data_IF_980828617227
#
_entry.id   IF_980828617227
#
_cell.length_a   1.000
_cell.length_b   1.000
_cell.length_c   1.000
_cell.angle_alpha   90.00
_cell.angle_beta   90.00
_cell.angle_gamma   90.00
#
_symmetry.space_group_name_H-M   'P 1'
#
loop_
_entity.id
_entity.type
_entity.pdbx_description
1 polymer ?
#
# COMPACT_ATOMS: atom_id res chain seq x y z
N UNK A 1 -3.17 4.14 16.65
CA UNK A 1 -3.88 4.53 17.17
C UNK A 1 -3.55 4.31 18.67
N UNK A 2 -4.55 4.62 19.83
CA UNK A 2 -3.31 4.42 21.19
C UNK A 2 -4.27 4.18 22.11
N UNK A 3 -5.61 3.41 21.73
CA UNK A 3 -6.51 2.96 22.28
C UNK A 3 -5.78 1.85 22.97
N UNK A 4 -6.31 1.51 24.67
CA UNK A 4 -6.01 0.51 25.48
C UNK A 4 -6.96 -0.12 25.25
N UNK A 5 -6.76 -1.89 24.79
CA UNK A 5 -8.02 -2.68 25.46
C UNK A 5 -7.89 -3.76 26.63
N UNK A 6 -7.70 -3.16 27.80
CA UNK A 6 -7.89 -3.73 29.01
C UNK A 6 -9.18 -4.51 29.74
N UNK A 7 -9.20 -5.42 29.43
CA UNK A 7 -9.98 -6.22 30.45
C UNK A 7 -10.33 -5.44 31.80
N UNK A 8 -11.68 -5.81 32.79
CA UNK A 8 -11.56 -5.23 33.92
C UNK A 8 -12.06 -6.52 34.63
N UNK A 9 -11.41 -6.96 35.94
CA UNK A 9 -11.02 -8.29 36.48
C UNK A 9 -12.59 -8.85 36.53
N UNK A 10 -12.51 -10.22 36.78
CA UNK A 10 -13.75 -10.73 36.33
C UNK A 10 -13.80 -11.17 38.21
N UNK A 11 -15.82 -10.98 38.89
CA UNK A 11 -15.03 -10.92 40.31
C UNK A 11 -15.34 -12.41 40.89
N UNK A 12 -14.71 -12.31 42.07
CA UNK A 12 -14.94 -13.78 43.09
C UNK A 12 -16.16 -13.98 43.21
N UNK A 13 -16.59 -15.63 42.87
CA UNK A 13 -17.82 -16.25 43.48
C UNK A 13 -18.09 -16.60 44.25
N UNK A 14 -19.23 -16.63 45.44
CA UNK A 14 -19.13 -17.45 46.43
C UNK A 14 -19.89 -18.98 46.31
N UNK A 15 -19.06 -20.12 46.65
CA UNK A 15 -19.23 -21.42 46.67
C UNK A 15 -20.79 -21.64 47.36
N UNK A 16 -21.54 -21.72 46.46
CA UNK A 16 -23.51 -22.05 47.43
C UNK A 16 -23.63 -23.72 46.95
N UNK A 17 -22.42 -24.18 46.15
CA UNK A 17 -22.50 -25.52 46.62
C UNK A 17 -23.71 -26.49 45.46
N UNK A 18 -24.62 -25.37 44.58
CA UNK A 18 -25.65 -25.83 44.07
C UNK A 18 -24.78 -26.65 42.32
N UNK A 19 -25.33 -27.00 41.28
CA UNK A 19 -24.74 -27.32 39.97
C UNK A 19 -24.42 -25.98 39.55
N UNK A 20 -25.48 -24.72 39.90
CA UNK A 20 -25.55 -23.39 38.79
C UNK A 20 -24.44 -22.78 39.43
N UNK A 21 -23.72 -22.77 40.24
CA UNK A 21 -22.97 -22.12 41.32
C UNK A 21 -21.03 -23.00 40.79
N UNK A 22 -21.59 -23.89 40.37
CA UNK A 22 -19.83 -24.87 39.84
C UNK A 22 -19.84 -24.66 38.50
N UNK A 23 -21.17 -24.12 37.67
CA UNK A 23 -21.13 -23.70 36.22
C UNK A 23 -20.49 -22.31 36.33
N UNK A 24 -21.12 -21.41 36.94
CA UNK A 24 -20.80 -19.94 37.14
C UNK A 24 -19.26 -20.07 37.42
N UNK A 25 -18.90 -20.78 38.45
CA UNK A 25 -16.94 -21.26 38.70
C UNK A 25 -16.36 -21.47 37.37
N UNK A 26 -17.05 -22.58 36.53
CA UNK A 26 -16.29 -22.50 35.10
C UNK A 26 -16.52 -21.68 34.08
N UNK A 27 -17.35 -20.99 34.03
CA UNK A 27 -17.92 -19.80 33.14
C UNK A 27 -16.72 -18.50 33.53
N UNK A 28 -16.84 -18.58 34.72
CA UNK A 28 -15.84 -17.50 35.13
C UNK A 28 -14.25 -17.91 34.98
N UNK A 29 -13.86 -18.74 35.04
CA UNK A 29 -12.23 -19.57 34.80
C UNK A 29 -12.21 -18.89 33.14
N UNK A 30 -13.07 -19.14 32.48
CA UNK A 30 -13.05 -19.25 30.84
C UNK A 30 -12.62 -17.57 30.54
N UNK A 31 -13.61 -17.22 31.23
CA UNK A 31 -13.58 -15.31 31.03
C UNK A 31 -12.03 -15.42 31.72
N UNK A 32 -12.15 -15.35 32.43
CA UNK A 32 -10.23 -15.15 33.27
C UNK A 32 -9.70 -15.26 32.56
N UNK A 33 -9.70 -16.67 31.44
CA UNK A 33 -8.52 -16.97 30.41
C UNK A 33 -8.69 -16.22 29.26
N UNK A 34 -10.08 -16.45 28.92
CA UNK A 34 -10.35 -14.77 27.34
C UNK A 34 -9.84 -13.33 27.52
N UNK A 35 -9.97 -13.29 28.99
CA UNK A 35 -9.56 -11.50 29.35
C UNK A 35 -7.69 -11.23 29.50
N UNK A 36 -6.99 -12.44 29.63
CA UNK A 36 -5.75 -13.08 29.86
C UNK A 36 -5.48 -12.76 28.00
N UNK A 37 -5.98 -13.71 27.46
CA UNK A 37 -5.82 -13.56 25.87
C UNK A 37 -5.69 -12.34 25.40
N UNK A 38 -7.08 -11.46 26.07
CA UNK A 38 -7.51 -10.04 25.31
C UNK A 38 -6.30 -8.85 25.53
N UNK A 39 -5.51 -9.22 26.85
CA UNK A 39 -4.38 -8.54 27.27
C UNK A 39 -3.32 -8.74 26.89
N UNK A 40 -3.30 -10.09 26.02
CA UNK A 40 -1.67 -10.57 25.63
C UNK A 40 -2.12 -9.54 24.19
N UNK A 41 -2.87 -9.67 23.45
CA UNK A 41 -2.94 -9.09 22.22
C UNK A 41 -2.92 -7.57 21.74
N UNK A 42 -3.64 -7.08 22.68
CA UNK A 42 -3.40 -5.57 23.29
C UNK A 42 -1.90 -5.59 23.14
N UNK A 43 -0.74 -6.34 23.94
CA UNK A 43 0.29 -6.08 24.50
C UNK A 43 0.66 -6.23 23.01
N UNK A 44 0.63 -7.16 22.16
CA UNK A 44 1.31 -7.38 21.00
C UNK A 44 0.63 -6.30 20.18
N UNK A 45 -0.35 -5.42 19.64
CA UNK A 45 -0.82 -4.48 18.91
C UNK A 45 0.20 -3.47 19.40
N UNK A 46 0.07 -2.94 20.92
CA UNK A 46 0.82 -1.60 21.05
C UNK A 46 1.93 -2.06 20.71
N UNK A 47 3.38 -3.12 20.84
CA UNK A 47 4.74 -3.73 20.62
C UNK A 47 4.03 -3.23 19.04
N UNK A 48 3.56 -3.75 18.46
CA UNK A 48 3.67 -3.94 16.54
C UNK A 48 3.67 -2.16 16.24
N UNK A 49 2.86 -1.56 16.94
CA UNK A 49 2.54 -0.20 16.73
C UNK A 49 3.90 0.67 17.40
N UNK A 50 4.93 0.05 17.77
CA UNK A 50 5.77 0.94 18.40
C UNK A 50 6.72 0.83 17.47
N UNK A 51 6.76 -0.35 16.96
CA UNK A 51 7.41 -1.17 15.74
C UNK A 51 8.06 -0.24 14.47
N UNK A 52 6.35 -0.27 14.29
CA UNK A 52 6.09 0.64 13.04
C UNK A 52 6.39 1.70 12.91
N UNK A 53 6.08 2.52 13.92
CA UNK A 53 6.62 4.14 14.28
C UNK A 53 8.16 4.54 14.06
N UNK A 54 8.65 3.19 14.71
CA UNK A 54 10.47 3.55 14.41
C UNK A 54 10.84 3.36 13.47
N UNK A 55 10.19 2.29 12.25
CA UNK A 55 10.13 1.77 11.33
C UNK A 55 10.04 2.68 10.05
N UNK A 56 9.48 3.47 10.44
CA UNK A 56 8.69 4.53 8.95
C UNK A 56 9.53 5.94 9.33
N UNK A 57 9.89 6.79 10.74
CA UNK A 57 11.01 7.66 11.22
C UNK A 57 12.33 7.02 10.25
N UNK A 58 12.60 6.12 10.52
CA UNK A 58 14.05 5.40 9.73
C UNK A 58 14.02 5.67 8.69
N UNK A 59 12.98 5.20 8.07
CA UNK A 59 13.06 4.93 6.35
C UNK A 59 12.13 7.00 5.74
N UNK A 60 11.63 7.07 6.70
CA UNK A 60 11.87 8.44 5.76
C UNK A 60 12.94 9.76 6.24
N UNK A 61 13.55 9.60 7.39
CA UNK A 61 14.76 9.83 7.56
C UNK A 61 15.89 9.73 6.34
N UNK A 62 16.04 8.29 5.95
CA UNK A 62 16.91 7.85 4.62
C UNK A 62 16.30 8.29 3.35
N UNK A 63 15.22 8.36 3.49
CA UNK A 63 14.51 8.76 2.00
C UNK A 63 14.81 10.47 2.13
N UNK A 64 14.46 11.17 3.41
CA UNK A 64 15.11 12.59 2.99
C UNK A 64 16.20 13.04 3.07
N UNK A 65 17.17 12.54 3.40
CA UNK A 65 18.87 12.14 3.34
C UNK A 65 18.98 12.31 1.33
N UNK A 66 18.42 10.80 0.55
CA UNK A 66 18.51 10.78 -0.80
C UNK A 66 17.98 11.64 -1.29
N UNK A 67 16.19 12.49 -0.90
CA UNK A 67 16.07 13.11 -1.54
C UNK A 67 16.67 14.98 -1.42
N UNK A 68 17.71 14.90 -0.50
CA UNK A 68 18.07 16.12 -0.49
C UNK A 68 19.33 16.57 -0.99
N UNK A 69 20.03 15.53 -1.34
CA UNK A 69 21.27 14.83 -1.97
C UNK A 69 21.20 14.74 -3.80
N UNK A 70 19.58 14.51 -4.16
CA UNK A 70 19.45 14.13 -5.25
C UNK A 70 19.01 15.75 -5.69
N UNK A 71 18.19 16.88 -5.01
CA UNK A 71 17.42 17.91 -5.27
C UNK A 71 19.32 18.87 -5.76
N UNK A 72 20.44 18.72 -4.94
CA UNK A 72 21.55 19.54 -5.25
C UNK A 72 22.15 18.87 -6.45
N UNK A 73 21.84 17.52 -7.01
CA UNK A 73 22.31 16.82 -7.68
C UNK A 73 23.53 16.17 -7.81
N UNK A 74 23.62 14.83 -8.31
CA UNK A 74 24.80 14.08 -7.92
C UNK A 74 24.96 12.83 -9.33
N UNK A 75 25.98 13.19 -8.76
CA UNK A 75 26.80 11.26 -10.03
C UNK A 75 25.77 10.42 -10.21
N UNK A 76 25.43 10.42 -11.55
CA UNK A 76 24.83 8.89 -12.00
C UNK A 76 24.75 7.74 -11.33
N UNK A 77 24.22 7.14 -10.86
CA UNK A 77 24.27 5.79 -9.88
C UNK A 77 25.18 6.22 -8.80
N UNK A 78 25.52 6.96 -8.27
CA UNK A 78 25.99 6.98 -6.74
C UNK A 78 26.13 5.93 -5.84
N UNK A 79 27.15 4.99 -5.43
CA UNK A 79 27.19 4.41 -4.92
C UNK A 79 26.36 4.33 -3.05
N UNK A 80 26.28 5.53 -2.51
CA UNK A 80 26.03 5.77 -1.44
C UNK A 80 24.94 6.26 -1.31
N UNK A 81 24.20 6.66 -2.38
CA UNK A 81 22.66 6.72 -2.28
C UNK A 81 22.18 5.44 -2.75
N UNK A 82 23.17 4.16 -3.66
CA UNK A 82 22.47 2.93 -3.65
C UNK A 82 22.62 1.92 -2.30
N UNK A 83 23.42 2.07 -1.72
CA UNK A 83 23.31 1.97 -0.12
C UNK A 83 22.22 2.32 0.59
N UNK A 84 22.27 3.81 0.51
CA UNK A 84 21.29 4.78 1.44
C UNK A 84 19.42 3.59 1.12
N UNK A 85 19.37 3.68 -0.40
CA UNK A 85 18.12 3.17 -0.82
C UNK A 85 17.95 1.63 -0.91
N UNK A 86 19.27 0.78 -0.21
CA UNK A 86 18.94 -0.28 -0.35
C UNK A 86 18.25 -0.27 1.23
N UNK A 87 18.78 0.38 2.30
CA UNK A 87 18.26 0.75 3.67
C UNK A 87 17.01 1.12 3.87
N UNK A 88 16.39 1.99 3.14
CA UNK A 88 15.01 2.50 2.72
C UNK A 88 14.11 1.34 2.52
N UNK A 89 14.61 0.31 1.47
CA UNK A 89 14.09 -0.66 1.14
C UNK A 89 13.69 -1.98 2.35
N UNK A 90 15.08 -2.10 2.98
CA UNK A 90 14.27 -3.28 4.04
C UNK A 90 13.74 -2.47 5.28
N UNK A 91 13.81 -1.38 5.65
CA UNK A 91 13.00 -0.19 6.23
C UNK A 91 11.56 -0.55 6.39
N UNK A 92 11.23 -0.61 4.74
CA UNK A 92 9.77 -0.54 3.77
C UNK A 92 9.53 -2.37 4.24
N UNK A 93 10.46 -3.24 4.19
CA UNK A 93 10.24 -4.78 3.66
C UNK A 93 10.02 -4.78 5.57
N UNK A 94 10.53 -4.42 6.61
CA UNK A 94 10.31 -4.42 8.00
C UNK A 94 8.32 -4.49 8.31
N UNK A 95 8.49 -3.08 8.13
CA UNK A 95 6.97 -2.76 7.85
C UNK A 95 6.01 -3.27 7.27
N UNK A 96 6.04 -4.27 6.26
CA UNK A 96 5.31 -5.28 5.58
C UNK A 96 5.48 -6.42 6.42
N UNK A 97 6.39 -6.78 7.27
CA UNK A 97 6.81 -7.87 8.08
C UNK A 97 5.47 -7.95 8.99
N UNK A 98 5.69 -6.59 9.83
CA UNK A 98 4.76 -5.87 10.92
C UNK A 98 3.44 -6.01 10.38
N UNK A 99 2.82 -5.64 9.21
CA UNK A 99 1.51 -6.09 8.85
C UNK A 99 1.22 -7.41 9.11
N UNK A 100 2.24 -8.33 8.28
CA UNK A 100 2.08 -9.59 8.35
C UNK A 100 1.67 -10.02 9.98
N UNK A 101 2.38 -9.78 10.99
CA UNK A 101 2.40 -10.37 12.47
C UNK A 101 0.54 -9.41 13.01
N UNK A 102 0.23 -8.64 12.19
CA UNK A 102 -1.02 -7.47 12.93
C UNK A 102 -1.98 -8.51 12.16
N UNK A 103 -1.96 -9.40 10.77
CA UNK A 103 -3.03 -10.21 10.20
C UNK A 103 -2.63 -11.86 10.80
N UNK A 104 -1.64 -11.89 11.76
CA UNK A 104 -2.05 -13.36 12.68
C UNK A 104 -2.62 -12.82 14.17
N UNK A 105 -2.35 -12.04 14.52
CA UNK A 105 -2.94 -10.87 15.23
C UNK A 105 -4.66 -10.79 14.81
N UNK A 106 -4.72 -10.24 14.01
CA UNK A 106 -6.39 -10.31 13.50
C UNK A 106 -7.13 -12.08 14.11
N UNK A 107 -6.04 -12.99 13.54
CA UNK A 107 -6.64 -13.93 13.26
C UNK A 107 -7.01 -14.59 14.54
N UNK A 108 -5.99 -14.51 15.74
CA UNK A 108 -6.32 -15.00 17.20
C UNK A 108 -7.11 -14.13 17.80
N UNK A 109 -7.67 -13.15 17.64
CA UNK A 109 -8.75 -12.19 18.43
C UNK A 109 -9.73 -12.78 17.57
N UNK A 110 -9.56 -13.16 16.21
CA UNK A 110 -11.34 -13.42 15.79
C UNK A 110 -11.67 -15.16 16.40
N UNK A 111 -10.49 -15.73 17.19
CA UNK A 111 -10.91 -16.82 17.74
C UNK A 111 -11.62 -15.98 19.31
N UNK A 112 -10.70 -15.82 19.62
CA UNK A 112 -11.40 -15.00 20.85
C UNK A 112 -12.72 -14.22 20.94
N UNK A 113 -13.03 -14.07 19.77
CA UNK A 113 -14.67 -13.24 19.70
C UNK A 113 -15.46 -14.63 19.45
N UNK A 114 -15.50 -15.83 18.52
CA UNK A 114 -16.28 -16.89 19.06
C UNK A 114 -16.33 -17.28 20.15
N UNK A 115 -15.23 -17.54 20.71
CA UNK A 115 -15.25 -18.28 22.66
C UNK A 115 -16.08 -16.47 23.33
N UNK A 116 -15.77 -15.55 23.07
CA UNK A 116 -16.60 -14.77 23.62
C UNK A 116 -17.63 -14.91 23.58
N UNK A 117 -18.26 -15.16 22.35
CA UNK A 117 -20.26 -15.40 21.91
C UNK A 117 -20.27 -17.24 22.29
N UNK A 118 -19.75 -18.10 22.28
CA UNK A 118 -19.69 -18.83 23.37
C UNK A 118 -20.25 -18.87 24.80
N UNK A 119 -19.45 -17.74 25.36
CA UNK A 119 -19.02 -17.71 26.98
C UNK A 119 -20.71 -17.06 27.05
N UNK A 120 -21.11 -15.91 25.83
CA UNK A 120 -22.15 -15.13 26.53
C UNK A 120 -23.48 -16.04 26.05
N UNK A 121 -23.54 -16.75 25.13
CA UNK A 121 -24.50 -17.86 25.18
C UNK A 121 -24.76 -18.66 25.90
N UNK A 122 -23.69 -19.18 26.55
CA UNK A 122 -23.48 -20.47 27.67
C UNK A 122 -24.00 -19.84 29.26
N UNK A 123 -23.26 -18.48 29.18
CA UNK A 123 -24.15 -17.60 30.25
C UNK A 123 -25.87 -17.25 30.82
N UNK A 124 -26.67 -17.17 29.11
CA UNK A 124 -27.68 -16.73 29.25
C UNK A 124 -28.04 -18.17 29.55
N UNK A 125 -27.60 -19.43 29.06
CA UNK A 125 -28.27 -20.71 28.92
C UNK A 125 -28.17 -21.06 30.40
N UNK A 126 -27.07 -20.58 31.15
CA UNK A 126 -27.24 -21.16 32.53
C UNK A 126 -28.64 -20.45 33.57
N UNK A 127 -29.09 -19.50 33.35
CA UNK A 127 -30.21 -18.86 33.91
C UNK A 127 -31.62 -19.62 33.58
N UNK A 128 -31.40 -20.93 32.52
CA UNK A 128 -32.69 -21.51 32.70
C UNK A 128 -32.73 -22.86 33.61
N UNK A 129 -31.38 -23.01 34.39
CA UNK A 129 -31.25 -24.47 34.85
C UNK A 129 -31.67 -24.62 36.19
N UNK A 130 -32.21 -25.21 36.78
CA UNK A 130 -33.44 -25.50 37.71
C UNK A 130 -32.26 -26.18 39.32
N UNK A 131 -32.55 -25.25 40.26
CA UNK A 131 -31.53 -25.80 40.70
C UNK A 131 -30.69 -25.36 41.56
N UNK A 132 -30.94 -23.60 40.84
CA UNK A 132 -30.27 -22.55 41.17
C UNK A 132 -30.67 -21.76 42.48
N UNK A 133 -30.03 -21.26 43.15
CA UNK A 133 -30.37 -20.48 44.75
C UNK A 133 -30.17 -18.94 43.96
N UNK A 134 -31.27 -18.14 44.86
CA UNK A 134 -31.05 -16.51 44.14
C UNK A 134 -29.79 -15.99 44.06
N UNK A 135 -28.66 -16.53 44.98
CA UNK A 135 -27.38 -16.14 45.15
C UNK A 135 -26.17 -16.98 43.66
N UNK A 136 -26.54 -17.78 43.34
CA UNK A 136 -26.00 -18.05 41.70
C UNK A 136 -26.73 -17.00 40.77
N UNK A 137 -28.02 -16.56 40.82
CA UNK A 137 -28.38 -16.07 40.02
C UNK A 137 -28.23 -14.59 39.59
N UNK A 138 -27.87 -14.09 40.85
CA UNK A 138 -27.07 -12.69 41.43
C UNK A 138 -25.41 -13.10 40.61
N UNK A 139 -25.35 -14.01 40.76
CA UNK A 139 -23.53 -13.99 40.37
C UNK A 139 -24.01 -14.57 38.76
N UNK A 140 -24.31 -15.29 38.31
CA UNK A 140 -24.99 -15.51 36.58
C UNK A 140 -25.34 -13.82 36.33
N UNK A 141 -25.83 -13.00 36.67
CA UNK A 141 -26.37 -11.61 36.38
C UNK A 141 -24.80 -10.76 35.83
N UNK A 142 -23.97 -10.48 37.46
CA UNK A 142 -22.85 -10.16 37.25
C UNK A 142 -22.17 -11.04 35.79
N UNK A 143 -21.93 -12.08 35.83
CA UNK A 143 -20.89 -12.70 34.95
C UNK A 143 -21.61 -12.36 33.69
N UNK A 144 -22.65 -11.93 33.52
CA UNK A 144 -23.46 -11.58 32.12
C UNK A 144 -23.28 -10.85 31.43
N UNK A 145 -23.03 -9.28 32.38
CA UNK A 145 -22.23 -8.03 32.68
C UNK A 145 -20.77 -8.19 32.11
N UNK A 146 -20.09 -8.62 32.83
CA UNK A 146 -18.93 -8.84 32.57
C UNK A 146 -18.35 -9.76 31.33
N UNK A 147 -19.34 -10.40 30.85
CA UNK A 147 -19.10 -11.20 29.57
C UNK A 147 -19.38 -10.22 28.36
N UNK A 148 -20.39 -9.57 28.87
CA UNK A 148 -20.86 -8.16 27.45
C UNK A 148 -19.94 -7.33 27.39
N UNK A 149 -19.25 -6.72 28.38
CA UNK A 149 -18.47 -6.11 28.52
C UNK A 149 -17.21 -6.34 27.86
N UNK A 150 -16.86 -7.88 27.55
CA UNK A 150 -15.32 -8.37 27.42
C UNK A 150 -15.85 -8.56 25.92
N UNK A 151 -17.07 -8.98 25.68
CA UNK A 151 -17.48 -8.94 24.14
C UNK A 151 -17.12 -7.65 23.46
N UNK A 152 -17.58 -6.84 23.94
CA UNK A 152 -17.32 -5.37 23.28
C UNK A 152 -16.19 -4.76 23.16
N UNK A 153 -15.49 -5.22 24.17
CA UNK A 153 -13.58 -5.10 24.28
C UNK A 153 -13.27 -5.42 22.94
N UNK A 154 -13.20 -6.98 22.60
CA UNK A 154 -12.92 -7.81 21.31
C UNK A 154 -13.73 -7.38 20.28
N UNK A 155 -14.72 -6.95 20.01
CA UNK A 155 -15.41 -6.33 18.62
C UNK A 155 -14.39 -5.04 18.54
N UNK A 156 -14.33 -4.17 19.48
CA UNK A 156 -13.58 -2.71 19.32
C UNK A 156 -12.47 -3.38 18.68
N UNK A 157 -11.26 -4.05 19.71
CA UNK A 157 -9.79 -4.43 19.05
C UNK A 157 -10.00 -5.01 17.50
N UNK A 158 -11.06 -5.73 17.54
CA UNK A 158 -10.86 -6.18 16.12
C UNK A 158 -10.95 -4.90 14.84
N UNK A 159 -11.96 -4.02 15.07
CA UNK A 159 -12.43 -3.35 13.95
C UNK A 159 -10.42 -2.36 14.13
N UNK A 160 -10.11 -2.16 14.91
CA UNK A 160 -8.81 -1.13 15.20
C UNK A 160 -8.11 -2.22 14.56
N UNK A 161 -7.38 -3.16 14.97
CA UNK A 161 -6.85 -3.93 13.88
C UNK A 161 -6.92 -3.91 12.73
N UNK A 162 -8.46 -4.28 12.17
CA UNK A 162 -8.62 -3.93 11.13
C UNK A 162 -8.39 -3.12 9.95
N UNK A 163 -8.90 -2.04 10.79
CA UNK A 163 -8.55 -0.30 10.33
C UNK A 163 -6.42 -0.27 10.37
N UNK A 164 -5.88 -0.58 11.30
CA UNK A 164 -4.75 -0.27 11.37
C UNK A 164 -4.20 -1.07 9.62
N UNK A 165 -4.36 -2.19 9.74
CA UNK A 165 -4.01 -3.38 8.90
C UNK A 165 -4.54 -2.69 7.33
N UNK A 166 -5.39 -2.00 7.40
CA UNK A 166 -6.23 -1.31 5.58
C UNK A 166 -5.11 0.43 5.67
N UNK A 167 -4.86 0.78 6.63
CA UNK A 167 -4.19 1.91 6.83
C UNK A 167 -2.84 1.33 6.22
N UNK A 168 -1.94 0.64 7.26
CA UNK A 168 -0.63 0.27 7.03
C UNK A 168 -0.17 -0.27 5.53
N UNK A 169 -1.07 -0.81 5.12
CA UNK A 169 -1.15 -1.69 3.34
C UNK A 169 -1.22 -0.59 2.47
N UNK A 170 -1.93 0.51 2.67
CA UNK A 170 -2.60 1.25 1.55
C UNK A 170 -0.65 2.40 1.66
N UNK A 171 -0.42 2.38 2.65
CA UNK A 171 0.45 3.16 3.23
C UNK A 171 1.71 2.63 2.28
N UNK A 172 1.75 1.79 3.01
CA UNK A 172 2.97 0.17 2.13
C UNK A 172 3.27 0.49 0.25
N UNK A 173 2.06 0.11 -0.07
CA UNK A 173 1.53 -0.13 -1.61
C UNK A 173 2.19 1.63 -2.45
N UNK A 174 1.58 2.67 -1.32
CA UNK A 174 1.93 4.09 -1.62
C UNK A 174 3.32 4.40 -1.88
N UNK A 175 4.32 3.51 -0.70
CA UNK A 175 5.68 3.85 -0.51
C UNK A 175 6.31 2.97 -1.32
N UNK A 176 6.51 2.26 -1.30
CA UNK A 176 6.99 0.96 -2.85
C UNK A 176 6.76 1.63 -3.91
N UNK A 177 5.74 2.45 -4.31
CA UNK A 177 6.04 2.62 -5.65
C UNK A 177 6.84 4.08 -5.60
N UNK A 178 6.96 4.99 -4.36
CA UNK A 178 7.49 6.46 -4.31
C UNK A 178 9.01 5.80 -4.37
N UNK A 179 9.12 4.84 -3.71
CA UNK A 179 10.93 4.32 -3.97
C UNK A 179 11.36 3.12 -5.42
N UNK A 180 10.27 3.13 -5.78
CA UNK A 180 10.82 2.84 -7.52
C UNK A 180 11.00 4.21 -8.45
N UNK A 181 10.59 5.35 -7.59
CA UNK A 181 10.85 6.29 -8.50
C UNK A 181 11.76 6.96 -8.14
N UNK A 182 12.42 6.90 -6.88
CA UNK A 182 13.74 7.20 -6.04
C UNK A 182 14.91 6.50 -6.61
N UNK A 183 14.38 5.19 -7.09
CA UNK A 183 15.65 4.35 -7.70
C UNK A 183 15.97 5.15 -9.39
N UNK A 184 15.13 5.41 -9.85
CA UNK A 184 15.01 6.32 -11.39
C UNK A 184 15.96 7.56 -10.63
N UNK A 185 15.58 7.99 -9.70
CA UNK A 185 16.43 9.18 -9.53
C UNK A 185 17.74 9.35 -9.27
N UNK A 186 18.02 7.95 -8.32
CA UNK A 186 19.16 7.81 -8.20
C UNK A 186 20.57 7.49 -9.57
N UNK A 187 19.27 6.74 -10.10
CA UNK A 187 20.25 6.27 -11.14
C UNK A 187 20.10 7.26 -12.32
N UNK A 188 19.42 8.25 -12.30
CA UNK A 188 20.29 9.92 -13.18
C UNK A 188 20.50 10.97 -12.42
N UNK A 189 21.22 10.55 -11.16
CA UNK A 189 21.30 11.51 -10.76
C UNK A 189 20.47 13.00 -10.13
N UNK A 190 19.34 12.87 -10.55
CA UNK A 190 18.03 14.17 -10.40
C UNK A 190 17.22 13.78 -9.57
N UNK A 191 16.35 14.64 -8.81
CA UNK A 191 15.35 14.55 -8.19
C UNK A 191 13.82 14.66 -9.23
N UNK A 192 12.88 12.99 -9.06
CA UNK A 192 11.62 12.97 -9.68
C UNK A 192 10.75 13.54 -8.09
N UNK A 193 9.71 13.94 -8.66
CA UNK A 193 8.35 14.00 -7.55
C UNK A 193 7.73 12.42 -7.25
N UNK A 194 6.43 13.12 -6.62
CA UNK A 194 5.93 11.20 -6.20
C UNK A 194 5.86 10.47 -7.59
N UNK A 195 5.50 9.77 -6.87
CA UNK A 195 5.08 8.20 -8.58
C UNK A 195 4.06 8.49 -9.27
N UNK A 196 4.23 8.80 -10.51
CA UNK A 196 3.32 8.88 -11.94
C UNK A 196 1.79 7.82 -11.20
N UNK A 197 2.23 6.71 -11.10
CA UNK A 197 1.17 5.93 -10.35
C UNK A 197 0.19 6.20 -9.26
N UNK A 198 1.08 7.15 -8.10
CA UNK A 198 0.16 7.77 -7.09
C UNK A 198 -0.58 8.93 -7.48
N UNK A 199 -0.27 9.59 -8.33
CA UNK A 199 -1.16 11.01 -9.25
C UNK A 199 -1.61 10.36 -10.16
N UNK A 200 -2.14 8.70 -11.12
CA UNK A 200 -2.53 8.51 -11.79
C UNK A 200 -4.04 8.25 -10.94
N UNK A 201 -4.26 8.05 -9.65
CA UNK A 201 -5.35 7.83 -9.08
C UNK A 201 -5.27 5.79 -8.91
N UNK A 202 -4.82 5.31 -7.75
CA UNK A 202 -4.96 3.59 -7.79
C UNK A 202 -6.41 3.35 -7.63
N UNK A 203 -6.90 3.32 -9.25
CA UNK A 203 -8.05 2.90 -9.29
C UNK A 203 -8.11 1.37 -9.78
N UNK A 204 -8.38 0.39 -9.10
CA UNK A 204 -8.14 -0.93 -9.00
C UNK A 204 -8.23 -1.20 -10.60
N UNK A 205 -9.16 -0.64 -11.18
CA UNK A 205 -9.54 -1.12 -12.57
C UNK A 205 -8.66 -1.10 -13.51
N UNK A 206 -7.53 -0.01 -13.27
CA UNK A 206 -6.42 -0.19 -14.07
C UNK A 206 -5.26 -1.01 -14.13
N UNK A 207 -4.70 -2.25 -13.16
CA UNK A 207 -3.57 -3.06 -12.85
C UNK A 207 -4.56 -4.60 -13.98
N UNK A 208 -5.65 -4.27 -14.03
CA UNK A 208 -5.90 -5.67 -14.88
C UNK A 208 -6.56 -5.47 -16.12
N UNK A 209 -6.37 -3.95 -16.70
CA UNK A 209 -7.41 -3.84 -17.84
C UNK A 209 -6.17 -4.00 -19.00
N UNK A 210 -6.67 -4.53 -20.14
CA UNK A 210 -6.08 -4.66 -21.54
C UNK A 210 -5.16 -3.65 -21.52
N UNK A 211 -4.05 -4.11 -22.44
CA UNK A 211 -3.08 -3.04 -22.64
C UNK A 211 -3.72 -2.14 -23.63
N UNK A 212 -3.14 -0.77 -23.72
CA UNK A 212 -3.94 0.62 -24.16
C UNK A 212 -3.82 0.07 -25.95
N UNK A 213 -4.81 -0.01 -26.49
CA UNK A 213 -4.46 -0.51 -28.30
C UNK A 213 -4.50 1.10 -28.59
N UNK A 214 -2.87 1.24 -29.39
CA UNK A 214 -2.92 2.85 -30.25
C UNK A 214 -3.90 3.14 -30.86
N UNK A 215 -4.05 4.30 -30.57
CA UNK A 215 -5.62 5.03 -31.19
C UNK A 215 -4.65 5.86 -32.47
N UNK A 216 -5.42 6.22 -33.62
CA UNK A 216 -4.96 7.11 -34.36
C UNK A 216 -4.98 8.60 -33.74
N UNK A 217 -3.33 9.28 -34.18
CA UNK A 217 -3.04 10.47 -33.74
C UNK A 217 -3.19 11.83 -34.46
N UNK A 218 -3.79 11.64 -35.56
CA UNK A 218 -3.95 12.41 -36.64
C UNK A 218 -4.90 13.64 -36.28
N UNK A 219 -4.47 15.05 -36.45
CA UNK A 219 -5.19 15.89 -36.30
C UNK A 219 -4.39 16.83 -34.82
N UNK A 220 -4.16 16.12 -33.73
CA UNK A 220 -4.23 16.19 -32.22
C UNK A 220 -2.75 16.71 -32.46
N UNK A 221 -2.69 17.58 -30.88
CA UNK A 221 -1.36 18.34 -30.74
C UNK A 221 -0.72 17.35 -29.45
N UNK A 222 0.62 16.66 -30.22
CA UNK A 222 1.38 16.42 -28.97
C UNK A 222 1.61 17.00 -27.45
N UNK A 223 1.47 16.66 -26.44
CA UNK A 223 1.89 17.02 -25.51
C UNK A 223 3.76 17.39 -24.92
N UNK A 224 4.28 16.32 -25.89
CA UNK A 224 5.90 16.31 -25.71
C UNK A 224 6.01 16.04 -26.78
N UNK A 225 7.15 16.65 -27.32
CA UNK A 225 8.20 15.99 -28.28
C UNK A 225 9.45 16.28 -28.15
N UNK A 226 10.25 14.55 -28.41
CA UNK A 226 11.05 14.80 -27.61
C UNK A 226 11.88 14.63 -29.14
N UNK A 227 12.99 14.83 -29.16
CA UNK A 227 13.82 14.54 -30.60
C UNK A 227 15.01 14.35 -30.15
N UNK A 228 15.17 13.30 -31.30
CA UNK A 228 16.81 12.48 -30.70
C UNK A 228 18.00 12.81 -31.79
N UNK A 229 18.13 14.33 -31.50
CA UNK A 229 19.03 14.88 -32.76
C UNK A 229 20.88 14.70 -32.35
N UNK A 230 20.76 14.20 -30.94
CA UNK A 230 22.22 14.32 -30.26
C UNK A 230 22.15 12.82 -29.51
N UNK A 231 23.69 12.03 -29.26
CA UNK A 231 23.51 11.37 -28.48
C UNK A 231 22.86 11.76 -26.72
N UNK A 232 22.60 10.79 -26.06
CA UNK A 232 22.28 10.93 -24.56
C UNK A 232 21.38 11.90 -24.22
N UNK A 233 19.76 12.40 -25.28
CA UNK A 233 18.90 13.54 -25.14
C UNK A 233 18.58 13.59 -23.91
N UNK A 234 18.37 14.11 -22.90
CA UNK A 234 18.04 14.77 -21.52
C UNK A 234 16.40 14.94 -21.39
N UNK A 235 15.49 13.79 -21.89
CA UNK A 235 14.06 14.14 -22.05
C UNK A 235 13.30 13.92 -20.29
N UNK A 236 13.61 13.17 -19.61
CA UNK A 236 12.97 12.29 -18.14
C UNK A 236 12.42 13.31 -17.25
N UNK A 237 12.92 14.61 -17.25
CA UNK A 237 12.52 15.87 -16.46
C UNK A 237 11.17 16.00 -16.97
N UNK A 238 11.36 16.44 -18.32
CA UNK A 238 10.30 17.49 -19.27
C UNK A 238 9.23 16.28 -19.40
N UNK A 239 9.33 15.19 -20.01
CA UNK A 239 8.53 14.41 -20.32
C UNK A 239 7.67 14.03 -18.48
N UNK A 240 8.44 13.96 -17.14
CA UNK A 240 7.80 13.40 -15.96
C UNK A 240 6.63 14.94 -15.58
N UNK A 241 7.35 16.17 -15.92
CA UNK A 241 6.67 17.11 -15.74
C UNK A 241 5.61 17.43 -16.41
N UNK A 242 5.58 17.20 -17.86
CA UNK A 242 4.23 16.64 -18.58
C UNK A 242 2.99 16.37 -18.14
N UNK A 243 3.50 14.88 -18.41
CA UNK A 243 2.28 13.84 -17.60
C UNK A 243 1.85 14.17 -16.17
N UNK A 244 2.95 14.69 -15.29
CA UNK A 244 2.56 14.34 -13.85
C UNK A 244 1.29 15.61 -13.73
N UNK A 245 1.50 16.55 -14.74
CA UNK A 245 0.68 17.69 -14.73
C UNK A 245 -0.73 17.42 -15.60
N UNK A 246 -0.83 16.72 -16.25
CA UNK A 246 -1.77 15.77 -17.03
C UNK A 246 -3.00 14.83 -15.74
N UNK A 247 -1.98 14.39 -15.02
CA UNK A 247 -2.37 12.78 -14.13
C UNK A 247 -3.24 13.72 -13.03
N UNK A 248 -2.69 15.39 -12.88
CA UNK A 248 -2.93 15.52 -11.50
C UNK A 248 -4.39 16.34 -11.71
N UNK A 249 -4.65 16.36 -13.12
CA UNK A 249 -6.33 17.32 -13.74
C UNK A 249 -6.91 16.19 -14.04
N UNK A 250 -6.38 15.06 -14.76
CA UNK A 250 -7.27 13.83 -15.38
C UNK A 250 -6.88 12.32 -14.53
N UNK A 251 -6.52 12.15 -13.87
CA UNK A 251 -6.09 10.79 -12.90
C UNK A 251 -6.38 9.86 -13.73
N UNK A 252 -7.37 9.96 -14.92
CA UNK A 252 -7.75 8.26 -15.31
C UNK A 252 -7.15 8.88 -17.04
N UNK A 253 -6.22 9.69 -17.58
CA UNK A 253 -5.86 9.89 -18.67
C UNK A 253 -4.99 8.72 -19.06
N UNK A 254 -4.95 8.18 -20.46
CA UNK A 254 -4.18 7.60 -20.82
C UNK A 254 -3.19 8.63 -22.34
N UNK A 255 -2.41 7.72 -22.55
CA UNK A 255 -1.19 8.40 -23.30
C UNK A 255 -0.83 7.16 -24.22
N UNK A 256 -0.72 8.22 -25.66
CA UNK A 256 -0.16 7.40 -26.96
C UNK A 256 1.06 7.77 -27.09
N UNK A 257 1.83 6.99 -27.61
CA UNK A 257 3.51 7.01 -27.29
C UNK A 257 3.44 6.71 -28.70
N UNK A 258 4.11 7.99 -29.65
CA UNK A 258 4.19 7.81 -31.07
C UNK A 258 5.86 8.04 -31.28
N UNK A 259 6.27 6.77 -31.86
CA UNK A 259 7.56 7.08 -32.55
C UNK A 259 7.47 7.76 -34.27
N UNK A 260 8.28 9.12 -34.46
CA UNK A 260 7.95 9.43 -35.44
C UNK A 260 9.68 9.36 -36.59
N UNK A 261 9.30 8.98 -37.35
CA UNK A 261 10.93 8.70 -38.25
C UNK A 261 10.75 9.55 -39.37
N UNK A 262 11.88 10.16 -39.82
CA UNK A 262 11.84 10.94 -41.17
C UNK A 262 11.56 9.63 -42.45
N UNK A 263 10.95 10.53 -42.65
CA UNK A 263 11.02 9.47 -44.28
C UNK A 263 12.00 9.74 -45.63
N UNK A 264 12.88 10.57 -45.64
CA UNK A 264 13.72 11.14 -46.78
C UNK A 264 14.74 9.74 -46.71
N UNK A 265 15.24 9.46 -47.82
CA UNK A 265 16.67 9.07 -48.57
C UNK A 265 16.11 7.71 -48.74
N UNK A 266 15.11 7.07 -49.46
CA UNK A 266 14.75 5.75 -50.23
C UNK A 266 14.12 4.58 -48.84
N UNK A 267 13.73 3.80 -49.37
CA UNK A 267 12.79 2.87 -48.61
C UNK A 267 13.72 1.89 -47.44
N UNK A 268 15.48 1.48 -47.78
CA UNK A 268 16.36 1.12 -46.62
C UNK A 268 16.13 1.83 -45.43
N UNK A 269 16.39 3.24 -45.96
CA UNK A 269 17.04 3.95 -44.93
C UNK A 269 15.58 4.54 -44.14
N UNK A 270 14.39 4.59 -44.56
CA UNK A 270 13.16 4.85 -43.54
C UNK A 270 12.68 3.82 -43.04
N UNK A 271 13.31 2.10 -43.22
CA UNK A 271 13.18 1.69 -42.46
C UNK A 271 14.26 1.49 -41.63
N UNK A 272 15.20 1.76 -41.61
CA UNK A 272 16.34 1.91 -40.13
C UNK A 272 15.67 3.06 -39.51
N UNK A 273 15.19 4.33 -40.02
CA UNK A 273 14.90 5.28 -38.92
C UNK A 273 14.07 4.85 -38.40
N UNK A 274 12.69 4.15 -38.65
CA UNK A 274 11.55 3.60 -37.80
C UNK A 274 12.06 2.96 -37.08
N UNK A 275 12.90 2.22 -37.31
CA UNK A 275 13.38 1.00 -36.30
C UNK A 275 14.19 1.55 -35.10
N UNK A 276 14.98 2.54 -35.14
CA UNK A 276 15.71 3.86 -34.45
C UNK A 276 14.62 4.36 -33.78
N UNK A 277 13.62 5.02 -33.97
CA UNK A 277 12.75 6.18 -33.69
C UNK A 277 11.77 4.83 -32.84
N UNK A 278 11.35 3.89 -33.05
CA UNK A 278 11.11 2.25 -32.29
C UNK A 278 11.62 2.16 -31.16
N UNK A 279 13.09 2.07 -31.35
CA UNK A 279 13.70 1.81 -29.82
C UNK A 279 13.82 2.93 -29.02
N UNK A 280 14.11 4.14 -29.71
CA UNK A 280 13.95 5.54 -28.69
C UNK A 280 12.42 5.63 -28.33
N UNK A 281 11.52 5.31 -28.65
CA UNK A 281 10.06 4.97 -27.74
C UNK A 281 10.08 4.40 -26.99
N UNK A 282 10.73 2.96 -27.27
CA UNK A 282 10.92 1.85 -26.07
C UNK A 282 11.91 2.68 -24.85
N UNK A 283 12.53 2.70 -25.19
CA UNK A 283 13.03 3.69 -23.91
C UNK A 283 12.83 4.58 -23.14
N UNK A 284 12.13 5.71 -23.73
CA UNK A 284 10.85 6.46 -23.46
C UNK A 284 9.85 6.05 -22.68
N UNK A 285 9.28 4.46 -23.03
CA UNK A 285 8.04 4.17 -22.56
C UNK A 285 8.98 3.64 -21.46
N UNK A 286 10.23 2.71 -21.23
CA UNK A 286 10.98 2.26 -20.13
C UNK A 286 11.04 3.16 -18.90
N UNK A 287 11.01 4.83 -19.44
CA UNK A 287 11.68 5.76 -18.51
C UNK A 287 10.08 6.03 -18.00
N UNK A 288 9.07 6.16 -18.94
CA UNK A 288 7.68 6.22 -17.77
C UNK A 288 7.23 5.48 -17.12
N UNK A 289 7.48 4.19 -17.47
CA UNK A 289 7.07 3.10 -16.26
C UNK A 289 8.15 2.79 -15.30
N UNK A 290 9.10 3.65 -15.49
CA UNK A 290 10.22 3.56 -14.32
C UNK A 290 9.80 4.80 -13.23
N UNK A 291 9.30 5.84 -13.57
CA UNK A 291 9.02 6.89 -12.85
C UNK A 291 7.48 6.23 -12.63
N UNK A 292 7.09 5.12 -12.58
CA UNK A 292 5.61 4.42 -12.04
C UNK A 292 4.53 4.61 -12.75
N UNK A 293 4.73 5.26 -14.44
CA UNK A 293 3.80 5.16 -14.93
C UNK A 293 2.99 3.37 -15.56
N UNK A 294 1.74 3.33 -15.01
CA UNK A 294 1.43 1.81 -15.14
C UNK A 294 1.52 1.43 -16.84
N UNK A 295 2.19 0.23 -17.33
CA UNK A 295 2.44 -0.29 -18.47
C UNK A 295 0.96 0.28 -19.37
N UNK A 296 -0.22 -0.16 -19.10
CA UNK A 296 -1.28 -0.72 -19.94
C UNK A 296 -1.48 0.85 -19.71
N UNK A 297 -1.16 2.23 -19.21
CA UNK A 297 -1.64 3.58 -19.48
C UNK A 297 -1.09 4.17 -20.50
N UNK A 298 0.28 3.52 -21.63
CA UNK A 298 0.13 3.83 -22.39
C UNK A 298 0.73 2.81 -23.80
N UNK A 299 0.14 3.76 -25.03
CA UNK A 299 -0.14 2.53 -26.11
C UNK A 299 1.41 3.37 -26.86
N UNK A 300 2.26 1.93 -27.48
CA UNK A 300 3.35 2.03 -28.37
C UNK A 300 2.49 2.31 -29.71
N UNK A 301 2.84 3.15 -30.95
CA UNK A 301 2.66 3.40 -32.52
C UNK A 301 3.81 4.20 -33.00
N UNK A 302 4.22 3.45 -34.40
CA UNK A 302 4.83 4.01 -35.12
C UNK A 302 4.68 4.77 -36.53
N UNK A 303 5.01 6.20 -36.57
CA UNK A 303 4.64 6.60 -38.04
C UNK A 303 5.42 7.15 -38.48
N UNK A 304 5.73 7.50 -40.00
CA UNK A 304 7.00 8.09 -41.11
C UNK A 304 6.10 9.51 -40.72
N UNK A 305 7.08 10.53 -41.11
CA UNK A 305 6.75 12.32 -41.12
C UNK A 305 7.86 12.20 -42.54
N UNK A 306 7.24 13.56 -43.05
CA UNK A 306 7.73 13.63 -43.73
C UNK A 306 8.15 15.72 -43.56
N UNK A 307 7.94 15.82 -42.22
CA UNK A 307 8.09 17.28 -41.36
C UNK A 307 8.87 17.04 -40.66
N UNK A 308 9.23 15.65 -39.92
CA UNK A 308 10.48 15.05 -39.12
C UNK A 308 11.56 15.38 -39.66
N UNK A 309 12.78 15.81 -39.37
CA UNK A 309 14.25 15.87 -39.81
C UNK A 309 15.29 14.79 -39.24
N UNK A 310 14.53 14.21 -37.72
CA UNK A 310 15.05 13.68 -37.23
C UNK A 310 14.55 12.36 -36.41
N UNK A 311 14.75 11.35 -35.98
CA UNK A 311 14.28 10.26 -35.32
C UNK A 311 13.24 11.30 -34.31
N UNK A 312 11.77 11.25 -33.84
CA UNK A 312 11.34 12.30 -32.62
C UNK A 312 10.35 10.97 -32.16
N UNK A 313 10.04 11.29 -30.60
CA UNK A 313 9.03 10.50 -30.01
C UNK A 313 7.88 11.58 -28.98
N UNK A 314 6.49 11.41 -29.87
CA UNK A 314 5.36 12.07 -29.27
C UNK A 314 4.81 11.63 -28.34
N UNK A 315 4.68 12.40 -27.04
CA UNK A 315 3.16 12.03 -26.40
C UNK A 315 2.13 12.54 -26.66
N UNK A 316 1.06 12.16 -27.02
CA UNK A 316 -0.37 12.45 -26.91
C UNK A 316 -1.27 11.87 -25.58
N UNK A 317 -2.05 12.55 -25.09
CA UNK A 317 -2.88 12.78 -24.36
C UNK A 317 -4.38 11.79 -25.03
N UNK A 318 -4.86 11.02 -24.64
CA UNK A 318 -6.32 10.34 -25.05
C UNK A 318 -7.61 10.89 -24.29
#
# INVERSE_FOLDING_TARGET
>A
GTGQFKPQPVSQAKATGTFVGKKVAELRSELQRLQGSVSKHNMGLQKLRSGMVQNSQRYHGTVAAINARLQVGTTRGNPILIQQFNNAQTDLNRISKDIAAMNKLATSISSDSTMSQFLSESTHAAFGVSGAVDEDHRQLAILEDEVNRTVVLIERLTKEVGDDIRRQSNYVATERSNINVLSTGIRNGEIFGASLANRAGVSGAALNGSPARAASTSGRRPLVVIRFDRSNVKYQQAVYNAVSQVLERRPNAVFDLVAVSPNRGGPAKTALNANKSRRHAEGVLRSLVEMGLPPNRVALSGKTSAGAKTNEVHIYMR
#
